data_IF_276142701391
#
_entry.id   IF_276142701391
#
_cell.length_a   1.000
_cell.length_b   1.000
_cell.length_c   1.000
_cell.angle_alpha   90.00
_cell.angle_beta   90.00
_cell.angle_gamma   90.00
#
_symmetry.space_group_name_H-M   'P 1'
#
loop_
_entity.id
_entity.type
_entity.pdbx_description
1 polymer ?
#
# COMPACT_ATOMS: atom_id res chain seq x y z
N UNK A 1 -79.60 57.36 -1.08
CA UNK A 1 -79.66 56.29 -1.77
C UNK A 1 -78.87 55.20 -1.68
N UNK A 2 -78.83 54.08 -1.07
CA UNK A 2 -78.42 52.90 -0.98
C UNK A 2 -77.47 52.34 -2.15
N UNK A 3 -76.57 51.49 -2.55
CA UNK A 3 -76.27 50.57 -3.07
C UNK A 3 -74.84 49.96 -2.24
N UNK A 4 -74.59 49.07 -1.91
CA UNK A 4 -74.51 47.64 -1.57
C UNK A 4 -72.99 47.29 -2.07
N UNK A 5 -71.49 47.50 -1.42
CA UNK A 5 -70.58 46.81 -2.30
C UNK A 5 -70.56 45.40 -2.27
N UNK A 6 -70.14 44.71 -3.72
CA UNK A 6 -70.39 42.65 -3.30
C UNK A 6 -69.03 42.50 -4.38
N UNK A 7 -68.74 41.78 -3.29
CA UNK A 7 -67.76 40.69 -3.51
C UNK A 7 -66.82 40.46 -4.23
N UNK A 8 -65.70 40.62 -4.12
CA UNK A 8 -64.32 40.19 -4.35
C UNK A 8 -64.17 38.98 -3.88
N UNK A 9 -64.37 37.79 -4.73
CA UNK A 9 -64.27 36.65 -4.45
C UNK A 9 -62.83 36.52 -4.65
N UNK A 10 -61.99 35.64 -3.69
CA UNK A 10 -60.18 35.21 -3.66
C UNK A 10 -60.04 33.73 -4.63
N UNK A 11 -59.82 33.91 -5.47
CA UNK A 11 -59.32 32.33 -6.06
C UNK A 11 -58.57 31.90 -4.70
N UNK A 12 -59.27 30.23 -4.38
CA UNK A 12 -58.40 28.98 -3.71
C UNK A 12 -57.14 29.05 -4.28
N UNK A 13 -56.28 29.12 -3.50
CA UNK A 13 -54.47 28.89 -3.34
C UNK A 13 -54.77 27.53 -3.73
N UNK A 14 -54.28 26.45 -4.55
CA UNK A 14 -54.55 25.11 -4.46
C UNK A 14 -53.29 24.48 -3.89
N UNK A 15 -53.30 24.40 -2.55
CA UNK A 15 -52.32 23.55 -1.47
C UNK A 15 -51.51 22.45 -1.95
N UNK A 16 -51.17 22.19 -3.16
CA UNK A 16 -51.26 20.60 -3.32
C UNK A 16 -49.93 20.51 -4.11
N UNK A 17 -48.46 21.30 -3.49
CA UNK A 17 -47.46 21.34 -3.81
C UNK A 17 -46.13 21.28 -2.86
N UNK A 18 -46.51 20.83 -1.56
CA UNK A 18 -45.23 20.51 -0.85
C UNK A 18 -44.69 19.00 -1.37
N UNK A 19 -44.04 19.31 -2.47
CA UNK A 19 -43.17 18.28 -2.74
C UNK A 19 -42.33 18.25 -1.29
N UNK A 20 -42.35 17.09 -0.63
CA UNK A 20 -41.76 16.39 0.60
C UNK A 20 -40.24 16.13 0.02
N UNK A 21 -39.13 17.07 0.52
CA UNK A 21 -38.06 17.32 0.08
C UNK A 21 -37.32 16.49 1.60
N UNK A 22 -37.81 16.22 2.55
CA UNK A 22 -37.27 15.26 3.64
C UNK A 22 -36.47 13.92 3.22
N UNK A 23 -36.22 13.72 2.40
CA UNK A 23 -35.84 12.28 2.17
C UNK A 23 -34.85 11.95 0.98
N UNK A 24 -33.70 13.07 0.81
CA UNK A 24 -32.98 12.96 -0.24
C UNK A 24 -31.60 12.73 0.79
N UNK A 25 -31.42 13.62 2.57
CA UNK A 25 -30.28 13.14 2.96
C UNK A 25 -30.21 11.82 3.32
N UNK A 26 -31.05 10.69 3.46
CA UNK A 26 -30.86 9.45 4.09
C UNK A 26 -30.09 9.18 3.00
N UNK A 27 -30.23 8.73 1.72
CA UNK A 27 -29.68 7.97 0.79
C UNK A 27 -28.47 8.29 0.40
N UNK A 28 -27.89 9.85 0.76
CA UNK A 28 -27.06 10.57 0.29
C UNK A 28 -25.95 10.01 1.37
N UNK A 29 -25.81 10.09 3.16
CA UNK A 29 -25.64 9.14 3.53
C UNK A 29 -24.95 7.86 3.71
N UNK A 30 -25.86 7.09 3.37
CA UNK A 30 -26.12 5.72 3.50
C UNK A 30 -24.68 5.39 2.01
N UNK A 31 -25.14 6.17 0.98
CA UNK A 31 -23.90 6.02 -0.48
C UNK A 31 -22.78 6.27 0.25
N UNK A 32 -22.86 7.59 1.10
CA UNK A 32 -21.23 7.87 1.26
C UNK A 32 -20.31 7.27 2.09
N UNK A 33 -21.65 6.51 3.12
CA UNK A 33 -20.74 5.89 4.38
C UNK A 33 -20.48 4.59 3.53
N UNK A 34 -21.16 4.05 2.50
CA UNK A 34 -20.67 2.40 2.23
C UNK A 34 -19.68 2.93 1.03
N UNK A 35 -19.24 4.19 0.50
CA UNK A 35 -18.05 4.83 -0.41
C UNK A 35 -16.94 4.80 0.45
N UNK A 36 -16.85 5.32 2.04
CA UNK A 36 -15.88 5.29 3.07
C UNK A 36 -15.56 3.59 3.12
N UNK A 37 -16.51 3.12 3.44
CA UNK A 37 -16.46 1.78 3.75
C UNK A 37 -15.51 0.81 2.44
N UNK A 38 -15.43 0.97 1.62
CA UNK A 38 -15.15 0.31 -0.01
C UNK A 38 -13.61 0.84 -0.04
N UNK A 39 -13.64 2.39 0.54
CA UNK A 39 -12.17 2.90 0.52
C UNK A 39 -11.38 2.34 1.40
N UNK A 40 -11.67 2.10 2.77
CA UNK A 40 -10.85 1.76 4.12
C UNK A 40 -10.63 0.17 3.95
N UNK A 41 -11.46 -0.71 2.78
CA UNK A 41 -11.25 -2.05 2.57
C UNK A 41 -9.77 -1.97 1.43
N UNK A 42 -9.37 -1.28 0.80
CA UNK A 42 -8.68 -0.93 -0.16
C UNK A 42 -7.01 -0.92 0.22
N UNK A 43 -6.84 -0.80 1.43
CA UNK A 43 -5.44 -1.08 2.31
C UNK A 43 -5.27 -2.75 2.77
N UNK A 44 -5.33 -3.60 1.88
CA UNK A 44 -4.89 -4.58 1.55
C UNK A 44 -4.02 -4.85 2.78
N UNK A 45 -3.44 -5.84 3.67
CA UNK A 45 -2.59 -6.02 4.81
C UNK A 45 -1.25 -6.71 3.63
N UNK A 46 -0.48 -5.96 3.40
CA UNK A 46 0.67 -6.36 2.41
C UNK A 46 1.34 -6.91 3.43
N UNK A 47 2.13 -8.53 2.93
CA UNK A 47 2.58 -8.78 3.61
C UNK A 47 4.35 -8.45 3.65
N UNK A 48 4.11 -7.89 4.45
CA UNK A 48 5.80 -7.22 4.62
C UNK A 48 6.42 -8.00 5.65
N UNK A 49 7.78 -7.97 5.34
CA UNK A 49 8.90 -8.46 6.24
C UNK A 49 9.61 -6.93 6.57
N UNK A 50 9.68 -6.45 7.35
CA UNK A 50 10.11 -4.91 7.15
C UNK A 50 11.26 -4.90 8.61
N UNK A 51 11.50 -6.46 9.33
CA UNK A 51 13.04 -5.99 9.56
C UNK A 51 13.77 -7.53 9.80
N UNK A 52 14.73 -8.05 10.00
CA UNK A 52 15.30 -9.29 10.35
C UNK A 52 14.37 -9.98 11.31
N UNK A 53 14.06 -11.43 11.02
CA UNK A 53 13.14 -12.23 11.43
C UNK A 53 11.65 -11.99 11.22
N UNK A 54 11.15 -10.72 10.64
CA UNK A 54 9.60 -10.56 10.38
C UNK A 54 9.33 -9.79 11.25
N UNK A 55 8.07 -9.14 11.12
CA UNK A 55 7.32 -8.41 12.02
C UNK A 55 6.91 -8.21 13.00
N UNK A 56 7.38 -9.40 13.74
CA UNK A 56 7.53 -10.00 14.93
C UNK A 56 8.75 -10.54 15.58
N UNK A 57 9.77 -10.47 14.47
CA UNK A 57 11.45 -11.05 15.44
C UNK A 57 11.34 -11.99 15.59
N UNK A 58 10.01 -12.71 15.02
CA UNK A 58 10.19 -14.31 15.58
C UNK A 58 10.60 -15.63 14.16
N UNK A 59 10.66 -14.84 13.02
CA UNK A 59 11.10 -15.56 11.97
C UNK A 59 10.05 -16.26 11.39
N UNK A 60 8.86 -16.42 11.81
CA UNK A 60 7.30 -16.83 11.17
C UNK A 60 6.56 -16.19 10.15
N UNK A 61 5.94 -16.97 9.24
CA UNK A 61 5.34 -16.16 8.44
C UNK A 61 3.97 -17.68 8.54
N UNK A 62 2.71 -16.20 8.12
CA UNK A 62 1.44 -17.11 8.15
C UNK A 62 1.10 -17.30 6.61
N UNK A 63 1.85 -16.93 6.05
CA UNK A 63 1.70 -17.35 4.50
C UNK A 63 1.37 -19.23 4.33
N UNK A 64 0.78 -18.90 3.25
CA UNK A 64 0.21 -20.29 3.33
C UNK A 64 0.40 -20.72 1.31
N UNK A 65 0.58 -21.98 1.44
CA UNK A 65 0.70 -22.43 0.15
C UNK A 65 1.84 -22.24 -0.93
N UNK A 66 3.20 -21.99 0.49
CA UNK A 66 4.57 -22.38 -0.34
C UNK A 66 4.93 -23.35 -0.72
N UNK A 67 5.52 -23.55 -1.61
CA UNK A 67 6.31 -24.10 -2.13
C UNK A 67 7.25 -25.32 -1.11
N UNK A 68 7.29 -26.76 -1.88
CA UNK A 68 8.01 -27.46 -0.94
C UNK A 68 9.44 -27.68 -1.84
N UNK A 69 9.15 -27.40 -2.80
CA UNK A 69 10.75 -27.74 -4.36
C UNK A 69 10.66 -26.55 -4.90
N UNK A 70 12.12 -26.70 -5.05
CA UNK A 70 12.19 -25.73 -5.53
C UNK A 70 13.47 -26.19 -6.39
N UNK A 71 13.47 -25.97 -7.90
CA UNK A 71 14.41 -26.36 -8.87
C UNK A 71 14.44 -25.12 -9.72
N UNK A 72 15.47 -24.35 -10.65
CA UNK A 72 15.72 -23.72 -11.50
C UNK A 72 14.19 -24.13 -12.64
N UNK A 73 13.69 -22.71 -12.79
CA UNK A 73 12.37 -23.83 -13.78
C UNK A 73 11.27 -23.54 -13.44
N UNK A 74 10.96 -24.03 -11.68
CA UNK A 74 10.06 -24.39 -10.86
C UNK A 74 9.89 -23.83 -9.17
N UNK A 75 9.24 -23.21 -9.90
CA UNK A 75 8.14 -22.28 -8.55
C UNK A 75 9.57 -21.31 -8.37
N UNK A 76 10.35 -20.54 -9.31
CA UNK A 76 10.87 -19.67 -8.60
C UNK A 76 10.19 -18.48 -9.96
N UNK A 77 10.01 -17.49 -9.67
CA UNK A 77 9.44 -16.58 -10.22
C UNK A 77 10.22 -15.47 -11.36
N UNK A 78 11.40 -15.32 -10.71
CA UNK A 78 12.40 -14.58 -10.91
C UNK A 78 14.18 -15.00 -10.17
N UNK A 79 14.68 -14.83 -10.98
CA UNK A 79 16.16 -14.42 -10.28
C UNK A 79 16.99 -13.24 -10.45
N UNK A 80 17.73 -12.36 -9.74
CA UNK A 80 18.64 -11.37 -9.81
C UNK A 80 19.51 -11.30 -9.17
N UNK A 81 20.83 -10.86 -9.99
CA UNK A 81 21.74 -10.44 -10.00
C UNK A 81 21.97 -9.31 -9.26
N UNK A 82 22.89 -9.67 -7.58
CA UNK A 82 22.79 -8.22 -7.14
C UNK A 82 24.66 -8.27 -7.27
N UNK A 83 24.50 -6.68 -7.32
CA UNK A 83 26.09 -6.16 -7.57
C UNK A 83 26.65 -6.45 -6.01
N UNK A 84 28.51 -6.70 -5.69
CA UNK A 84 28.64 -6.51 -4.89
C UNK A 84 28.68 -8.40 -4.27
N UNK A 85 28.96 -7.85 -2.80
CA UNK A 85 28.93 -9.09 -1.37
C UNK A 85 28.25 -8.69 -0.28
N UNK A 86 27.55 -9.81 0.44
CA UNK A 86 26.95 -9.55 1.60
C UNK A 86 26.05 -11.15 2.16
N UNK A 87 25.88 -10.17 3.39
CA UNK A 87 24.87 -11.53 3.88
C UNK A 87 23.85 -11.01 4.68
N UNK A 88 23.30 -9.78 4.14
CA UNK A 88 22.30 -8.84 4.61
C UNK A 88 20.91 -9.65 4.61
N UNK A 89 20.25 -10.09 5.44
CA UNK A 89 18.57 -10.34 5.42
C UNK A 89 17.77 -9.27 4.55
N UNK A 90 17.07 -9.67 3.56
CA UNK A 90 16.25 -8.94 2.77
C UNK A 90 15.22 -8.42 3.43
N UNK A 91 14.87 -7.38 3.55
CA UNK A 91 13.65 -6.40 4.05
C UNK A 91 12.61 -6.87 2.78
N UNK A 92 11.26 -6.56 2.93
CA UNK A 92 10.28 -5.82 2.17
C UNK A 92 9.28 -5.21 2.99
N UNK A 93 9.61 -4.18 2.15
CA UNK A 93 8.08 -3.16 2.34
C UNK A 93 7.16 -2.74 0.71
N UNK A 94 6.34 -3.26 1.20
CA UNK A 94 5.25 -2.78 -0.19
C UNK A 94 5.36 -3.51 -1.06
N UNK A 95 6.12 -3.68 -2.50
CA UNK A 95 6.58 -3.87 -3.62
C UNK A 95 8.06 -3.96 -3.88
N UNK A 96 8.76 -3.39 -2.57
CA UNK A 96 10.14 -3.26 -2.44
C UNK A 96 10.70 -4.10 -1.77
N UNK A 97 11.73 -5.10 -2.13
CA UNK A 97 12.54 -6.07 -1.09
C UNK A 97 14.17 -4.79 -1.42
N UNK A 98 14.56 -4.83 -0.39
CA UNK A 98 15.33 -4.40 -0.11
C UNK A 98 16.93 -5.02 0.57
N UNK A 99 18.09 -4.80 0.40
CA UNK A 99 19.33 -5.68 0.80
C UNK A 99 20.33 -4.46 0.91
N UNK A 100 21.47 -4.83 1.68
CA UNK A 100 22.71 -4.34 1.38
C UNK A 100 23.45 -5.11 0.96
N UNK A 101 24.70 -4.53 0.38
CA UNK A 101 25.91 -5.12 -0.14
C UNK A 101 27.00 -4.35 0.00
N UNK A 102 28.27 -5.03 -0.38
CA UNK A 102 29.84 -3.84 -0.31
C UNK A 102 30.38 -4.48 -1.60
N UNK A 103 30.97 -3.14 -1.98
CA UNK A 103 32.59 -4.38 -2.56
C UNK A 103 33.28 -4.75 -2.53
N UNK A 104 33.92 -5.46 -3.13
CA UNK A 104 35.03 -6.88 -2.62
C UNK A 104 36.24 -6.30 -1.80
N UNK A 105 36.41 -5.03 -2.14
CA UNK A 105 37.54 -3.96 -0.91
C UNK A 105 37.11 -3.42 0.42
N UNK A 106 35.62 -3.42 0.31
CA UNK A 106 35.09 -3.16 1.53
C UNK A 106 34.77 -1.29 1.61
N UNK A 107 35.19 -0.80 0.63
CA UNK A 107 35.17 0.47 0.66
C UNK A 107 33.95 1.22 -0.02
N UNK A 108 33.14 0.28 -0.35
CA UNK A 108 31.72 0.97 -0.46
C UNK A 108 30.45 0.12 0.03
N UNK A 109 29.62 1.08 0.35
CA UNK A 109 28.85 0.13 0.67
C UNK A 109 26.98 0.40 0.39
N UNK A 110 26.59 -0.44 -0.26
CA UNK A 110 25.11 0.08 -0.92
C UNK A 110 24.12 -0.43 -0.36
N UNK A 111 22.89 0.64 -0.55
CA UNK A 111 21.63 -0.41 -0.35
C UNK A 111 20.82 -0.67 -2.00
N UNK A 112 20.83 -1.88 -2.19
CA UNK A 112 20.19 -2.58 -3.49
C UNK A 112 18.54 -2.81 -2.91
N UNK A 113 17.45 -2.21 -3.91
CA UNK A 113 16.27 -2.14 -4.15
C UNK A 113 15.96 -3.02 -5.17
N UNK A 114 14.68 -3.73 -5.37
CA UNK A 114 14.42 -4.47 -6.01
C UNK A 114 12.75 -4.78 -6.37
N UNK A 115 12.38 -5.00 -7.50
CA UNK A 115 10.42 -4.65 -7.50
C UNK A 115 10.29 -6.61 -7.11
N UNK A 116 9.77 -6.63 -6.34
CA UNK A 116 8.95 -7.49 -5.63
C UNK A 116 8.59 -8.85 -6.61
N UNK A 117 8.04 -8.44 -7.27
CA UNK A 117 7.03 -8.90 -8.27
C UNK A 117 7.61 -9.39 -9.84
N UNK A 118 8.65 -8.49 -10.18
CA UNK A 118 9.23 -8.50 -11.62
C UNK A 118 10.82 -8.97 -11.14
N UNK A 119 11.27 -9.23 -10.15
CA UNK A 119 12.83 -8.74 -10.06
C UNK A 119 13.93 -7.99 -10.67
N UNK A 120 13.12 -7.13 -11.00
CA UNK A 120 13.73 -6.03 -11.82
C UNK A 120 14.46 -5.19 -10.59
N UNK A 121 15.87 -5.08 -10.78
CA UNK A 121 16.82 -3.87 -9.92
C UNK A 121 16.09 -2.51 -10.30
N UNK A 122 15.40 -1.86 -9.02
CA UNK A 122 15.08 -0.80 -9.19
C UNK A 122 15.98 0.36 -8.97
N UNK A 123 16.74 0.33 -7.81
CA UNK A 123 18.04 1.43 -7.00
C UNK A 123 19.14 0.33 -6.94
N UNK A 124 20.40 0.90 -7.11
CA UNK A 124 22.13 0.60 -5.82
C UNK A 124 22.37 1.92 -5.74
N UNK A 125 22.62 2.36 -4.84
CA UNK A 125 22.56 3.72 -4.65
C UNK A 125 23.54 2.99 -2.73
N UNK A 126 24.72 3.98 -3.58
CA UNK A 126 26.09 3.61 -2.32
C UNK A 126 25.75 5.12 -1.26
N UNK A 127 25.29 4.11 -0.09
CA UNK A 127 25.17 5.16 1.39
C UNK A 127 26.40 5.34 2.19
N UNK A 128 27.21 4.74 1.95
CA UNK A 128 28.57 4.44 2.59
C UNK A 128 29.80 4.50 2.14
N UNK A 129 30.67 5.05 2.08
CA UNK A 129 32.11 5.40 1.64
C UNK A 129 33.04 5.05 2.78
N UNK A 130 33.76 4.17 3.94
CA UNK A 130 34.79 4.00 4.78
C UNK A 130 36.09 4.67 4.50
N UNK A 131 36.07 4.84 4.81
CA UNK A 131 37.94 5.36 4.77
C UNK A 131 38.70 4.10 4.37
N UNK A 132 38.42 3.65 6.40
CA UNK A 132 39.63 2.29 6.28
C UNK A 132 37.99 1.49 6.39
N UNK A 133 38.02 -0.01 5.84
CA UNK A 133 37.01 -1.11 5.88
C UNK A 133 37.08 -1.79 7.12
N UNK A 134 38.34 -1.63 7.95
CA UNK A 134 38.63 -2.42 8.78
C UNK A 134 39.15 -3.67 8.53
N UNK A 135 39.41 -4.97 9.40
CA UNK A 135 39.61 -6.63 9.46
C UNK A 135 38.32 -7.09 8.80
N UNK A 136 38.03 -7.87 7.62
CA UNK A 136 36.75 -8.44 7.55
C UNK A 136 36.97 -9.95 7.59
N UNK A 137 35.65 -10.38 8.29
CA UNK A 137 35.58 -11.72 8.82
C UNK A 137 35.69 -12.43 7.72
N UNK A 138 36.52 -13.65 7.74
CA UNK A 138 36.96 -14.91 6.53
C UNK A 138 35.88 -15.43 5.76
N UNK A 139 34.52 -15.47 6.23
CA UNK A 139 33.57 -15.76 5.77
C UNK A 139 32.12 -14.12 5.22
N UNK A 140 33.18 -13.36 4.89
CA UNK A 140 32.27 -12.01 4.42
C UNK A 140 32.93 -12.13 3.34
#
# INVERSE_FOLDING_TARGET
>A
MKTSPDQLRNPSLNSDRYVNLKNTGSLSRIVFMLTVFVILKSWGIRADWPQFRGPDGQGHSDQKGIPLDWEEGKNITWKTEVPGQGWSSPVIAGNQVWITSAEADGKSLSAVCIDKTSGKLLHNVEVLTPEDAGPRHRLN
#
